data_IF_997482220178
#
_entry.id   IF_997482220178
#
_cell.length_a   1.000
_cell.length_b   1.000
_cell.length_c   1.000
_cell.angle_alpha   90.00
_cell.angle_beta   90.00
_cell.angle_gamma   90.00
#
_symmetry.space_group_name_H-M   'P 1'
#
loop_
_entity.id
_entity.type
_entity.pdbx_description
1 polymer ?
#
# COMPACT_ATOMS: atom_id res chain seq x y z
N UNK A 1 -48.70 30.66 25.92
CA UNK A 1 -47.02 30.42 25.39
C UNK A 1 -46.19 31.75 24.83
N UNK A 2 -45.29 32.13 25.20
CA UNK A 2 -44.99 33.16 25.15
C UNK A 2 -44.17 33.94 23.84
N UNK A 3 -44.59 34.75 23.45
CA UNK A 3 -43.65 35.76 22.24
C UNK A 3 -42.71 35.48 22.35
N UNK A 4 -42.10 36.20 23.60
CA UNK A 4 -40.48 36.00 23.52
C UNK A 4 -39.46 34.96 23.78
N UNK A 5 -40.26 33.71 23.90
CA UNK A 5 -39.47 32.65 24.00
C UNK A 5 -39.19 31.69 22.62
N UNK A 6 -40.53 32.03 21.69
CA UNK A 6 -40.57 32.04 20.24
C UNK A 6 -38.90 32.94 19.64
N UNK A 7 -38.95 34.02 20.14
CA UNK A 7 -37.73 35.02 19.46
C UNK A 7 -36.23 34.70 20.42
N UNK A 8 -36.31 34.54 21.22
CA UNK A 8 -35.24 33.55 21.88
C UNK A 8 -34.77 32.38 21.48
N UNK A 9 -35.35 31.51 20.73
CA UNK A 9 -35.60 30.38 20.13
C UNK A 9 -34.73 30.54 18.75
N UNK A 10 -35.30 31.40 17.66
CA UNK A 10 -35.13 31.99 16.22
C UNK A 10 -33.77 32.94 16.30
N UNK A 11 -32.91 33.67 17.12
CA UNK A 11 -32.31 34.01 17.53
C UNK A 11 -30.77 33.05 17.96
N UNK A 12 -30.95 32.11 19.24
CA UNK A 12 -30.02 31.71 19.79
C UNK A 12 -29.91 30.09 19.16
N UNK A 13 -31.19 29.26 18.70
CA UNK A 13 -30.89 28.43 18.28
C UNK A 13 -30.51 27.66 17.14
N UNK A 14 -31.11 28.85 16.34
CA UNK A 14 -30.93 28.91 14.86
C UNK A 14 -29.64 28.94 14.43
N UNK A 15 -29.25 30.13 14.89
CA UNK A 15 -27.32 30.34 14.24
C UNK A 15 -26.66 29.48 14.95
N UNK A 16 -26.81 29.15 16.12
CA UNK A 16 -25.80 27.88 17.10
C UNK A 16 -25.89 26.63 15.77
N UNK A 17 -27.18 25.85 15.33
CA UNK A 17 -27.40 25.17 14.80
C UNK A 17 -26.60 25.28 13.42
N UNK A 18 -27.18 26.75 12.76
CA UNK A 18 -26.20 26.53 11.63
C UNK A 18 -24.65 27.11 11.28
N UNK A 19 -23.93 27.52 12.87
CA UNK A 19 -23.00 27.28 12.70
C UNK A 19 -22.31 25.67 12.92
N UNK A 20 -22.64 24.89 13.97
CA UNK A 20 -22.51 23.86 14.30
C UNK A 20 -22.45 23.04 12.76
N UNK A 21 -23.22 22.95 12.15
CA UNK A 21 -23.66 22.40 10.90
C UNK A 21 -22.56 23.14 10.05
N UNK A 22 -22.54 23.79 10.09
CA UNK A 22 -21.14 24.32 8.79
C UNK A 22 -19.58 23.96 9.55
N UNK A 23 -19.19 24.15 10.96
CA UNK A 23 -18.48 23.43 11.20
C UNK A 23 -18.26 22.18 10.76
N UNK A 24 -19.03 21.31 11.10
CA UNK A 24 -19.03 19.90 10.83
C UNK A 24 -18.67 19.53 9.08
N UNK A 25 -19.61 20.11 8.46
CA UNK A 25 -19.61 20.63 6.72
C UNK A 25 -17.78 20.83 6.73
N UNK A 26 -17.65 21.30 7.16
CA UNK A 26 -16.05 21.78 7.01
C UNK A 26 -14.82 20.90 7.76
N UNK A 27 -15.22 20.19 8.75
CA UNK A 27 -14.21 19.20 9.37
C UNK A 27 -14.31 17.88 8.29
N UNK A 28 -15.94 17.33 7.71
CA UNK A 28 -16.05 16.76 6.57
C UNK A 28 -14.92 16.76 5.47
N UNK A 29 -14.51 17.95 4.84
CA UNK A 29 -14.10 17.89 4.00
C UNK A 29 -12.35 18.59 4.00
N UNK A 30 -12.14 18.38 5.38
CA UNK A 30 -10.60 18.58 5.39
C UNK A 30 -9.75 17.45 5.72
N UNK A 31 -11.16 15.98 5.53
CA UNK A 31 -10.31 14.94 5.40
C UNK A 31 -9.31 15.23 3.90
N UNK A 32 -7.80 14.98 4.34
CA UNK A 32 -6.81 14.89 3.66
C UNK A 32 -7.30 13.71 2.41
N UNK A 33 -7.16 14.43 1.43
CA UNK A 33 -7.88 13.51 -0.13
C UNK A 33 -7.39 12.03 -0.20
N UNK A 34 -8.38 11.35 0.55
CA UNK A 34 -8.15 10.01 0.83
C UNK A 34 -8.15 9.21 -0.01
N UNK A 35 -7.40 8.56 -1.04
CA UNK A 35 -7.03 7.83 -2.24
C UNK A 35 -8.22 6.77 -1.95
N UNK A 36 -9.53 6.93 -2.93
CA UNK A 36 -10.53 6.30 -2.80
C UNK A 36 -10.12 4.46 -3.09
N UNK A 37 -9.91 3.82 -1.83
CA UNK A 37 -8.92 2.68 -2.16
C UNK A 37 -9.01 1.77 -3.21
N UNK A 38 -7.97 2.05 -4.19
CA UNK A 38 -8.31 0.52 -5.09
C UNK A 38 -8.68 -0.67 -4.61
N UNK A 39 -8.93 -0.97 -5.13
CA UNK A 39 -9.44 -3.14 -5.18
C UNK A 39 -7.92 -3.88 -5.06
N UNK A 40 -8.16 -4.59 -3.83
CA UNK A 40 -7.28 -5.57 -3.98
C UNK A 40 -6.10 -6.16 -5.33
N UNK A 41 -7.11 -6.26 -6.03
CA UNK A 41 -6.89 -6.84 -7.66
C UNK A 41 -6.08 -5.77 -8.28
N UNK A 42 -6.66 -4.21 -8.15
CA UNK A 42 -5.75 -3.24 -9.32
C UNK A 42 -4.26 -2.87 -8.01
N UNK A 43 -4.12 -3.19 -6.46
CA UNK A 43 -2.90 -3.28 -6.05
C UNK A 43 -2.05 -4.06 -6.66
N UNK A 44 -2.70 -5.33 -6.57
CA UNK A 44 -1.65 -6.59 -6.83
C UNK A 44 -0.84 -6.20 -8.52
N UNK A 45 -1.84 -5.86 -9.57
CA UNK A 45 -1.44 -5.32 -10.69
C UNK A 45 -0.42 -4.37 -10.60
N UNK A 46 -0.65 -3.32 -9.67
CA UNK A 46 0.45 -2.11 -9.75
C UNK A 46 1.84 -2.61 -9.18
N UNK A 47 1.91 -4.10 -8.45
CA UNK A 47 3.40 -4.28 -7.91
C UNK A 47 3.61 -4.95 -9.16
N UNK A 48 2.66 -6.12 -9.83
CA UNK A 48 3.64 -6.46 -11.24
C UNK A 48 4.01 -5.69 -12.01
N UNK A 49 2.86 -4.47 -12.49
CA UNK A 49 3.52 -3.58 -13.60
C UNK A 49 4.68 -2.98 -13.49
N UNK A 50 5.17 -2.72 -11.69
CA UNK A 50 6.39 -2.02 -11.10
C UNK A 50 7.48 -2.64 -11.64
N UNK A 51 7.12 -4.29 -11.28
CA UNK A 51 8.52 -5.52 -11.72
C UNK A 51 8.70 -5.45 -12.91
N UNK A 52 7.47 -5.50 -13.79
CA UNK A 52 7.40 -5.85 -15.45
C UNK A 52 8.45 -4.72 -16.03
N UNK A 53 7.81 -3.27 -15.71
CA UNK A 53 8.56 -2.47 -16.21
C UNK A 53 10.26 -2.03 -15.64
N UNK A 54 10.83 -2.31 -14.96
CA UNK A 54 12.20 -2.89 -13.85
C UNK A 54 12.83 -3.72 -14.71
N UNK A 55 12.10 -4.66 -15.43
CA UNK A 55 12.74 -5.68 -16.52
C UNK A 55 12.83 -5.67 -17.80
N UNK A 56 11.77 -4.50 -17.86
CA UNK A 56 11.79 -4.18 -19.68
C UNK A 56 12.79 -2.91 -19.68
N UNK A 57 12.80 -1.64 -18.48
CA UNK A 57 13.95 -1.03 -18.53
C UNK A 57 15.28 -1.59 -18.27
N UNK A 58 15.92 -2.80 -17.92
CA UNK A 58 16.99 -3.13 -17.89
C UNK A 58 17.13 -4.75 -18.86
N UNK A 59 16.34 -4.06 -19.90
CA UNK A 59 16.98 -5.34 -21.36
C UNK A 59 16.20 -6.82 -20.72
N UNK A 60 15.67 -7.67 -19.56
CA UNK A 60 15.48 -8.42 -18.88
C UNK A 60 14.63 -9.27 -19.69
N UNK A 61 14.20 -9.32 -21.38
CA UNK A 61 13.52 -10.01 -21.78
C UNK A 61 13.00 -11.50 -21.24
N UNK A 62 11.98 -12.11 -21.88
CA UNK A 62 11.68 -13.67 -21.76
C UNK A 62 11.49 -14.10 -20.35
N UNK A 63 11.80 -13.29 -19.31
CA UNK A 63 11.76 -13.50 -17.33
C UNK A 63 10.32 -13.27 -17.40
N UNK A 64 10.04 -14.47 -16.50
CA UNK A 64 8.47 -14.77 -16.39
C UNK A 64 8.52 -14.38 -14.68
N UNK A 65 7.76 -13.62 -13.43
CA UNK A 65 7.91 -13.37 -12.30
C UNK A 65 6.78 -14.44 -11.63
N UNK A 66 7.65 -14.94 -11.12
CA UNK A 66 7.04 -15.90 -10.04
C UNK A 66 6.54 -15.67 -9.16
N UNK A 67 7.36 -14.97 -7.75
CA UNK A 67 6.57 -14.28 -7.08
C UNK A 67 7.31 -12.79 -6.67
N UNK A 68 6.16 -12.05 -6.23
CA UNK A 68 6.53 -10.74 -5.42
C UNK A 68 6.42 -10.74 -4.06
N UNK A 69 6.98 -10.15 -3.39
CA UNK A 69 6.45 -9.24 -2.12
C UNK A 69 6.85 -8.08 -1.56
N UNK A 70 6.05 -7.24 -1.18
CA UNK A 70 6.43 -5.67 -1.06
C UNK A 70 6.55 -5.78 0.74
N UNK A 71 7.87 -4.67 1.12
CA UNK A 71 7.42 -4.05 1.99
C UNK A 71 7.75 -2.84 2.19
N UNK A 72 6.99 -1.86 2.70
CA UNK A 72 6.80 -0.37 2.80
C UNK A 72 8.21 -0.20 4.40
N UNK A 73 9.11 0.75 3.64
CA UNK A 73 10.24 0.84 4.35
C UNK A 73 9.95 2.05 5.27
N UNK A 74 10.53 1.77 6.25
CA UNK A 74 9.93 2.42 7.83
C UNK A 74 10.76 4.48 7.67
N UNK A 75 9.78 5.05 7.11
CA UNK A 75 9.95 6.70 7.38
C UNK A 75 9.85 6.79 8.56
N UNK A 76 10.60 7.98 8.43
CA UNK A 76 11.08 8.92 9.83
C UNK A 76 9.64 9.42 10.25
N UNK A 77 8.84 9.48 9.26
CA UNK A 77 7.42 9.71 10.06
C UNK A 77 6.41 8.76 10.95
N UNK A 78 6.80 7.53 10.37
CA UNK A 78 6.52 5.88 11.31
C UNK A 78 6.72 6.09 12.58
N UNK A 79 8.20 5.86 12.91
CA UNK A 79 8.80 6.00 14.38
C UNK A 79 9.18 6.92 15.11
N UNK A 80 9.53 7.12 16.02
CA UNK A 80 9.73 8.52 17.08
C UNK A 80 11.10 8.27 17.20
N UNK A 81 11.50 7.19 17.10
CA UNK A 81 13.25 7.18 17.39
C UNK A 81 13.37 7.21 16.16
N UNK A 82 13.58 7.09 14.54
CA UNK A 82 13.60 7.42 13.32
C UNK A 82 13.55 8.55 12.83
N UNK A 83 12.41 9.66 13.52
CA UNK A 83 11.91 10.76 13.95
C UNK A 83 13.49 11.53 14.14
N UNK A 84 14.02 11.34 15.62
CA UNK A 84 14.86 12.08 16.09
C UNK A 84 16.24 11.82 15.82
N UNK A 85 16.04 10.63 15.20
CA UNK A 85 17.76 10.57 14.31
C UNK A 85 17.81 11.29 13.21
N UNK A 86 16.63 11.50 12.32
CA UNK A 86 16.61 12.30 10.80
C UNK A 86 16.57 13.87 10.85
N UNK A 87 16.19 14.07 12.54
CA UNK A 87 16.14 15.80 12.69
C UNK A 87 17.69 16.11 13.60
N UNK A 88 18.63 14.93 13.88
CA UNK A 88 19.70 14.79 14.35
C UNK A 88 20.76 14.94 13.45
N UNK A 89 20.53 14.27 12.11
CA UNK A 89 21.21 13.79 10.76
C UNK A 89 21.11 15.95 10.69
N UNK A 90 19.71 16.46 10.32
CA UNK A 90 19.48 17.44 10.06
C UNK A 90 20.11 18.57 10.49
N UNK A 91 19.92 18.35 12.06
CA UNK A 91 21.04 19.57 12.01
C UNK A 91 22.55 19.45 12.15
N UNK A 92 23.14 18.20 12.20
CA UNK A 92 24.57 17.99 12.27
C UNK A 92 24.72 18.83 10.85
N UNK A 93 24.49 18.23 9.59
CA UNK A 93 24.74 19.06 8.53
C UNK A 93 24.80 20.43 8.53
N UNK A 94 23.47 20.74 8.91
CA UNK A 94 23.40 22.24 8.77
C UNK A 94 24.75 23.06 9.84
N UNK A 95 25.35 22.29 10.45
CA UNK A 95 26.15 22.82 11.60
C UNK A 95 27.21 22.97 10.70
N UNK A 96 27.89 21.60 9.94
CA UNK A 96 29.15 21.25 9.43
C UNK A 96 29.01 22.11 8.37
N UNK A 97 27.60 22.06 7.23
CA UNK A 97 28.03 23.35 5.84
C UNK A 97 27.73 24.50 6.00
N UNK A 98 27.60 24.94 6.59
CA UNK A 98 27.44 26.54 7.50
C UNK A 98 26.41 27.60 6.36
N UNK A 99 25.61 26.51 5.37
CA UNK A 99 24.56 27.39 4.65
C UNK A 99 24.07 28.88 4.48
N UNK A 100 24.10 29.49 3.39
CA UNK A 100 23.43 30.81 3.49
C UNK A 100 21.98 30.41 4.03
N UNK A 101 21.31 31.49 4.59
CA UNK A 101 19.63 31.36 4.64
C UNK A 101 18.96 30.79 3.78
N UNK A 102 19.32 31.33 2.17
CA UNK A 102 18.62 30.51 1.04
C UNK A 102 18.83 29.26 1.19
N UNK A 103 19.84 28.45 1.00
CA UNK A 103 20.51 27.23 0.70
C UNK A 103 19.46 26.33 2.14
N UNK A 104 19.95 26.88 3.27
CA UNK A 104 19.26 25.90 4.41
C UNK A 104 17.72 26.13 4.26
N UNK A 105 17.07 27.04 4.07
CA UNK A 105 15.50 27.13 3.60
C UNK A 105 15.13 26.04 3.00
N UNK A 106 16.17 25.54 1.59
CA UNK A 106 15.71 24.96 0.50
C UNK A 106 16.07 23.12 0.67
N UNK A 107 17.36 23.28 1.77
CA UNK A 107 17.80 22.11 2.42
C UNK A 107 16.66 21.15 3.39
N UNK A 108 16.17 22.43 4.16
CA UNK A 108 15.09 21.67 5.21
C UNK A 108 13.55 21.66 4.56
N UNK A 109 13.36 22.48 3.24
CA UNK A 109 11.87 21.93 2.39
C UNK A 109 12.25 20.51 1.60
N UNK A 110 13.80 20.30 1.26
CA UNK A 110 14.33 18.93 0.85
C UNK A 110 14.48 17.65 1.80
N UNK A 111 14.73 17.85 2.96
CA UNK A 111 14.56 16.98 4.11
C UNK A 111 13.41 16.53 4.42
N UNK A 112 12.36 17.67 4.72
CA UNK A 112 10.51 18.09 4.92
C UNK A 112 9.84 16.65 3.90
N UNK A 113 10.50 17.01 2.94
CA UNK A 113 10.12 16.49 1.57
C UNK A 113 10.44 14.37 1.62
N UNK A 114 12.07 14.54 1.65
CA UNK A 114 12.22 13.51 2.10
C UNK A 114 11.67 12.63 3.28
N UNK A 115 11.55 13.06 4.49
CA UNK A 115 11.00 12.37 5.74
C UNK A 115 9.40 11.99 4.89
N UNK A 116 8.46 12.25 4.36
CA UNK A 116 6.99 12.39 3.55
C UNK A 116 7.55 11.50 2.35
N UNK A 117 8.61 10.91 2.09
CA UNK A 117 8.21 10.35 1.13
C UNK A 117 8.06 8.75 1.13
N UNK A 118 7.08 7.83 0.69
CA UNK A 118 6.94 6.50 0.68
C UNK A 118 7.40 5.99 -0.34
N UNK A 119 8.17 5.27 0.44
CA UNK A 119 9.12 4.40 -0.09
C UNK A 119 9.27 2.56 0.51
N UNK A 120 9.03 1.77 -1.00
CA UNK A 120 8.77 0.47 -0.91
C UNK A 120 9.80 -0.30 -1.28
N UNK A 121 10.06 -1.41 -0.91
CA UNK A 121 10.86 -2.50 -0.76
C UNK A 121 10.77 -3.67 -1.44
N UNK A 122 10.60 -3.76 -3.44
CA UNK A 122 9.70 -5.08 -3.63
C UNK A 122 10.87 -5.98 -4.12
N UNK A 123 10.63 -7.33 -3.35
CA UNK A 123 11.56 -8.63 -3.53
C UNK A 123 11.01 -9.36 -4.74
N UNK A 124 11.31 -9.95 -5.94
CA UNK A 124 10.52 -10.56 -6.55
C UNK A 124 11.48 -11.49 -7.21
N UNK A 125 11.24 -12.78 -7.65
CA UNK A 125 11.73 -13.66 -8.62
C UNK A 125 11.26 -13.89 -9.81
N UNK A 126 12.20 -14.57 -10.56
CA UNK A 126 11.80 -14.30 -11.97
C UNK A 126 12.29 -16.23 -12.32
N UNK A 127 11.94 -16.50 -13.66
CA UNK A 127 12.10 -17.53 -13.98
C UNK A 127 12.11 -17.59 -15.92
N UNK A 128 13.24 -17.93 -16.42
CA UNK A 128 13.69 -17.65 -18.19
C UNK A 128 11.85 -18.51 -18.08
N UNK A 129 11.13 -17.98 -19.02
CA UNK A 129 10.06 -18.34 -19.56
C UNK A 129 9.83 -19.71 -20.53
N UNK A 130 11.09 -20.07 -20.99
CA UNK A 130 11.23 -21.07 -21.97
C UNK A 130 12.20 -22.23 -21.74
N UNK A 131 13.15 -22.13 -21.11
CA UNK A 131 14.00 -23.06 -20.22
C UNK A 131 13.56 -23.45 -18.79
N UNK A 132 12.18 -22.52 -18.08
CA UNK A 132 11.74 -22.12 -16.96
C UNK A 132 12.63 -21.99 -15.69
N UNK A 133 14.12 -22.00 -15.94
CA UNK A 133 15.51 -22.26 -15.02
C UNK A 133 14.87 -20.87 -14.11
N UNK A 134 15.25 -20.73 -12.98
CA UNK A 134 14.78 -19.63 -11.56
C UNK A 134 16.40 -18.92 -11.67
N UNK A 135 15.71 -17.93 -11.92
CA UNK A 135 17.11 -16.44 -11.55
C UNK A 135 17.25 -16.41 -10.33
N UNK A 136 18.15 -16.07 -9.66
CA UNK A 136 18.26 -15.30 -8.07
C UNK A 136 17.19 -14.12 -7.80
N UNK A 137 16.59 -14.38 -6.74
CA UNK A 137 16.01 -12.96 -6.03
C UNK A 137 16.67 -11.83 -6.16
N UNK A 138 15.68 -10.62 -6.55
CA UNK A 138 16.15 -9.13 -6.59
C UNK A 138 15.34 -8.49 -5.46
N UNK A 139 15.94 -7.50 -5.28
CA UNK A 139 14.89 -6.44 -4.73
C UNK A 139 15.60 -4.96 -5.51
N UNK A 140 14.10 -4.17 -5.61
CA UNK A 140 14.06 -2.98 -6.15
C UNK A 140 13.99 -2.14 -4.83
N UNK A 141 14.05 -1.04 -5.10
CA UNK A 141 13.62 0.25 -4.27
C UNK A 141 12.30 0.86 -5.11
N UNK A 142 11.18 1.21 -4.56
CA UNK A 142 9.97 2.42 -5.31
C UNK A 142 9.52 3.08 -4.79
N UNK A 143 9.32 4.32 -5.14
CA UNK A 143 8.49 5.45 -4.59
C UNK A 143 7.15 6.04 -4.82
N UNK A 144 6.40 6.32 -4.05
CA UNK A 144 5.18 6.21 -4.14
C UNK A 144 5.13 7.42 -4.68
N UNK A 145 4.30 8.22 -5.94
CA UNK A 145 4.22 9.96 -6.18
C UNK A 145 2.93 9.70 -6.52
N UNK A 146 2.57 11.30 -5.35
CA UNK A 146 1.25 11.80 -5.95
C UNK A 146 1.48 13.01 -6.49
N UNK A 147 0.93 12.76 -7.87
CA UNK A 147 0.98 13.71 -8.70
C UNK A 147 -0.22 15.04 -9.05
N UNK A 148 -0.03 16.38 -9.10
CA UNK A 148 -1.23 17.15 -9.06
C UNK A 148 -1.92 16.46 -9.86
N UNK A 149 -3.42 16.92 -10.03
CA UNK A 149 -4.36 16.36 -11.61
C UNK A 149 -3.90 17.62 -12.10
N UNK A 150 -3.77 16.90 -13.74
CA UNK A 150 -3.33 17.63 -14.76
C UNK A 150 -5.06 18.60 -14.85
N UNK A 151 -5.86 18.39 -14.89
CA UNK A 151 -6.98 19.64 -14.92
C UNK A 151 -7.68 19.88 -13.47
N UNK A 152 -8.26 21.17 -13.36
CA UNK A 152 -9.09 21.66 -12.34
C UNK A 152 -10.18 20.71 -12.08
N UNK A 153 -10.08 19.43 -10.83
CA UNK A 153 -11.95 19.13 -10.91
C UNK A 153 -10.90 17.43 -11.26
N UNK A 154 -10.07 16.93 -11.67
CA UNK A 154 -9.49 15.71 -11.73
C UNK A 154 -8.78 15.49 -10.03
N UNK A 155 -8.76 13.86 -9.87
CA UNK A 155 -8.24 13.18 -9.27
C UNK A 155 -6.56 13.31 -8.64
N UNK A 156 -5.79 13.63 -8.28
CA UNK A 156 -3.96 13.16 -8.32
C UNK A 156 -4.09 12.33 -8.69
N UNK A 157 -2.88 11.82 -9.17
CA UNK A 157 -2.36 10.55 -10.02
C UNK A 157 -1.43 9.87 -8.96
N UNK A 158 -1.57 9.22 -9.03
CA UNK A 158 -0.83 8.06 -8.22
C UNK A 158 0.23 7.42 -9.54
N UNK A 159 1.47 7.92 -9.06
CA UNK A 159 2.48 7.39 -10.11
C UNK A 159 3.51 6.47 -8.60
N UNK A 160 4.19 5.41 -9.91
CA UNK A 160 5.25 4.82 -8.57
C UNK A 160 6.73 4.60 -9.39
N UNK A 161 7.21 5.30 -8.97
CA UNK A 161 8.66 5.70 -9.63
C UNK A 161 9.82 4.13 -8.56
N UNK A 162 10.37 3.77 -10.14
CA UNK A 162 11.82 2.76 -9.32
C UNK A 162 12.67 3.66 -9.35
N UNK A 163 13.23 3.76 -8.28
CA UNK A 163 14.27 3.91 -7.08
C UNK A 163 15.89 3.21 -7.81
N UNK A 164 15.44 2.03 -8.02
CA UNK A 164 16.93 1.18 -8.72
C UNK A 164 16.73 0.09 -7.69
N UNK A 165 17.73 -0.84 -8.16
CA UNK A 165 18.26 -1.80 -7.58
C UNK A 165 18.92 -1.76 -6.33
N UNK A 166 18.86 -2.65 -5.66
CA UNK A 166 18.94 -2.83 -3.84
C UNK A 166 19.96 -3.90 -3.28
N UNK A 167 20.80 -3.86 -2.50
CA UNK A 167 21.69 -4.47 -1.81
C UNK A 167 20.80 -5.90 -1.15
N UNK A 168 20.90 -6.73 -2.23
CA UNK A 168 19.87 -8.00 -1.73
C UNK A 168 20.40 -8.45 -0.56
N UNK A 169 20.95 -8.80 0.30
CA UNK A 169 21.35 -9.13 1.60
C UNK A 169 21.26 -7.80 2.66
N UNK A 170 21.34 -6.75 2.30
CA UNK A 170 21.31 -5.37 3.76
C UNK A 170 19.91 -5.35 3.00
N UNK A 171 18.87 -5.36 2.79
CA UNK A 171 17.36 -5.18 2.71
C UNK A 171 16.70 -6.38 2.95
N UNK A 172 17.25 -8.27 2.39
CA UNK A 172 16.41 -8.67 2.71
C UNK A 172 16.73 -9.38 4.07
N UNK A 173 17.86 -9.10 5.05
CA UNK A 173 17.56 -9.22 6.11
C UNK A 173 16.52 -8.83 7.42
N UNK A 174 15.63 -7.06 6.88
CA UNK A 174 14.80 -6.90 7.90
C UNK A 174 13.46 -7.00 6.70
N UNK A 175 13.68 -7.64 5.45
CA UNK A 175 12.44 -8.14 5.12
C UNK A 175 11.59 -9.50 5.30
N UNK A 176 12.89 -10.27 5.20
CA UNK A 176 13.09 -11.78 5.29
C UNK A 176 11.66 -12.10 6.16
N UNK A 177 11.73 -11.84 7.36
CA UNK A 177 10.88 -11.65 9.14
C UNK A 177 9.44 -11.58 8.32
N UNK A 178 9.29 -10.39 7.81
CA UNK A 178 7.73 -9.90 6.87
C UNK A 178 7.17 -10.98 5.90
N UNK A 179 8.48 -11.04 5.13
CA UNK A 179 7.87 -11.98 3.72
C UNK A 179 7.50 -13.27 4.33
N UNK A 180 8.53 -14.18 5.37
CA UNK A 180 7.95 -15.59 6.03
C UNK A 180 7.04 -15.77 6.61
N UNK A 181 6.83 -14.34 7.57
CA UNK A 181 5.07 -14.56 8.33
C UNK A 181 4.20 -14.11 7.31
N UNK A 182 3.87 -13.67 6.57
CA UNK A 182 3.14 -13.27 4.99
C UNK A 182 3.25 -14.86 4.39
N UNK A 183 4.13 -15.44 3.94
CA UNK A 183 4.18 -17.18 3.64
C UNK A 183 3.77 -17.98 4.33
N UNK A 184 3.46 -17.53 5.56
CA UNK A 184 2.78 -18.97 6.29
C UNK A 184 1.54 -18.18 6.51
N UNK A 185 0.89 -16.81 6.19
CA UNK A 185 0.23 -16.49 6.65
C UNK A 185 -0.95 -16.90 5.56
N UNK A 186 -0.41 -16.88 4.08
CA UNK A 186 -0.99 -17.56 2.18
C UNK A 186 -0.89 -19.08 2.69
N UNK A 187 0.39 -19.53 3.10
CA UNK A 187 0.22 -21.71 3.23
C UNK A 187 -0.91 -21.63 4.13
N UNK A 188 -1.71 -20.69 5.30
CA UNK A 188 -2.57 -21.41 6.12
C UNK A 188 -4.06 -21.30 4.79
N UNK A 189 -3.73 -20.23 4.78
CA UNK A 189 -5.31 -19.95 3.47
C UNK A 189 -5.67 -21.11 2.86
N UNK A 190 -4.27 -21.67 1.90
CA UNK A 190 -4.37 -22.21 1.15
C UNK A 190 -4.93 -23.69 1.52
N UNK A 191 -3.77 -23.90 2.37
CA UNK A 191 -4.79 -25.04 2.77
C UNK A 191 -6.00 -25.36 3.39
N UNK A 192 -6.64 -24.86 3.96
CA UNK A 192 -8.12 -24.28 4.29
C UNK A 192 -8.78 -24.58 3.22
N UNK A 193 -8.57 -23.85 2.21
CA UNK A 193 -9.01 -23.86 0.80
C UNK A 193 -9.17 -25.11 -0.03
N UNK A 194 -8.24 -26.13 0.12
CA UNK A 194 -7.94 -27.17 -0.05
C UNK A 194 -8.67 -28.16 0.52
N UNK A 195 -8.72 -28.58 1.85
CA UNK A 195 -9.54 -28.61 2.84
C UNK A 195 -11.05 -28.47 2.63
N UNK A 196 -11.03 -27.41 2.27
CA UNK A 196 -12.95 -27.13 2.11
C UNK A 196 -12.97 -27.72 0.38
N UNK A 197 -12.68 -27.46 0.10
CA UNK A 197 -12.94 -27.90 -1.80
C UNK A 197 -12.63 -29.64 -1.67
N UNK A 198 -12.08 -30.13 -1.03
CA UNK A 198 -11.89 -31.96 -0.51
C UNK A 198 -13.14 -32.46 0.01
N UNK A 199 -13.65 -31.57 0.60
CA UNK A 199 -15.26 -32.10 1.80
C UNK A 199 -16.12 -31.68 0.81
N UNK A 200 -16.17 -30.56 0.04
CA UNK A 200 -17.03 -30.54 -0.99
C UNK A 200 -17.39 -31.32 -1.51
N UNK A 201 -16.26 -32.37 -2.23
CA UNK A 201 -16.04 -33.03 -3.66
C UNK A 201 -16.73 -34.18 -2.90
N UNK A 202 -16.00 -34.57 -1.48
CA UNK A 202 -16.22 -35.80 -0.60
C UNK A 202 -17.94 -36.13 -0.83
N UNK A 203 -18.74 -35.04 -0.21
CA UNK A 203 -20.20 -34.70 0.19
C UNK A 203 -20.45 -35.13 -1.71
N UNK A 204 -20.06 -34.50 -2.67
CA UNK A 204 -20.95 -34.96 -3.52
C UNK A 204 -20.96 -35.81 -4.70
N UNK A 205 -19.80 -36.71 -4.30
CA UNK A 205 -19.27 -38.05 -4.36
C UNK A 205 -20.49 -39.06 -3.79
N UNK A 206 -20.72 -38.54 -1.87
CA UNK A 206 -21.65 -39.09 -1.20
C UNK A 206 -22.78 -39.56 -1.76
N UNK A 207 -23.37 -38.24 -1.75
CA UNK A 207 -24.73 -37.53 -2.44
C UNK A 207 -24.94 -38.60 -4.38
N UNK A 208 -23.72 -38.49 -4.97
CA UNK A 208 -24.08 -39.74 -6.07
C UNK A 208 -24.25 -41.35 -5.66
N UNK A 209 -23.38 -41.37 -5.15
CA UNK A 209 -23.42 -43.12 -4.48
C UNK A 209 -24.93 -43.33 -4.03
N UNK A 210 -25.55 -42.03 -2.90
CA UNK A 210 -26.82 -41.91 -2.69
C UNK A 210 -27.92 -42.41 -3.65
N UNK A 211 -27.47 -41.66 -4.38
CA UNK A 211 -28.83 -41.42 -5.64
C UNK A 211 -28.89 -42.88 -6.75
N UNK A 212 -27.39 -43.30 -7.10
CA UNK A 212 -26.99 -44.58 -7.36
C UNK A 212 -27.73 -45.82 -6.66
N UNK A 213 -27.41 -45.47 -5.48
CA UNK A 213 -28.12 -46.94 -4.58
C UNK A 213 -29.81 -46.83 -4.33
N UNK A 214 -30.52 -45.88 -4.42
CA UNK A 214 -31.74 -45.67 -4.50
C UNK A 214 -32.02 -46.32 -6.23
N UNK A 215 -31.30 -45.97 -6.93
CA UNK A 215 -31.88 -45.84 -8.46
C UNK A 215 -31.75 -47.96 -8.14
N UNK A 216 -30.96 -48.36 -8.21
CA UNK A 216 -30.78 -50.04 -7.89
C UNK A 216 -31.79 -50.31 -7.11
N UNK A 217 -32.24 -50.17 -6.36
CA UNK A 217 -34.01 -50.71 -5.52
C UNK A 217 -34.84 -50.59 -5.64
N UNK A 218 -35.02 -49.77 -7.00
CA UNK A 218 -36.35 -49.41 -7.51
C UNK A 218 -36.86 -49.98 -9.12
N UNK A 219 -35.40 -51.13 -9.16
CA UNK A 219 -35.47 -52.45 -10.13
C UNK A 219 -35.42 -53.97 -9.22
#
# INVERSE_FOLDING_TARGET
>A
MNSNFILIVLLVVVPIGFISYFIYKRKKTTGSGEFVGRTKDERRNEVWKTVKKYLQDNDMYGREIMYTFVAKRPSANDDKKLHKQFKEETKKYLLEHKLSKKDKKAYLKSRSKEMARERYCIYFQTKDAKTQSVFDPEIIEAEVLTLPPKKRGDAPERKIQINGLQDFKKEFAWIEPLKNKEDARLKKAEDERIRKLERKEQRRLAKLAKKEAKTKKKI
#
